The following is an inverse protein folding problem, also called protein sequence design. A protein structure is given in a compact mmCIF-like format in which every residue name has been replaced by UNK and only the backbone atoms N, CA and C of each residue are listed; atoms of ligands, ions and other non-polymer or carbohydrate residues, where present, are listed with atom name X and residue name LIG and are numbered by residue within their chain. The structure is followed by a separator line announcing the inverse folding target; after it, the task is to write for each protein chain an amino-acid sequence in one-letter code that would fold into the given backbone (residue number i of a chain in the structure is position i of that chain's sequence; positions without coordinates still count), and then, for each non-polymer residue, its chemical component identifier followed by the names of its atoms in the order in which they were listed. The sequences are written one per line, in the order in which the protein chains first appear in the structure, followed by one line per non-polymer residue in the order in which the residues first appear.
data_IF_254575421425
#
_entry.id   IF_254575421425
#
_cell.length_a   1.000
_cell.length_b   1.000
_cell.length_c   1.000
_cell.angle_alpha   90.00
_cell.angle_beta   90.00
_cell.angle_gamma   90.00
#
_symmetry.space_group_name_H-M   'P 1'
#
loop_
_entity.id
_entity.type
_entity.pdbx_description
1 polymer ?
#
# COMPACT_ATOMS: atom_id res chain seq x y z
N UNK A 1 37.62 -5.48 -63.84
CA UNK A 1 37.28 -6.83 -62.92
C UNK A 1 38.03 -5.85 -61.33
N UNK A 2 37.00 -6.40 -60.53
CA UNK A 2 36.81 -6.39 -58.76
C UNK A 2 37.41 -5.10 -58.17
N UNK A 3 36.42 -4.71 -57.59
CA UNK A 3 36.08 -4.95 -56.35
C UNK A 3 37.12 -4.43 -55.21
N UNK A 4 36.99 -3.06 -54.38
CA UNK A 4 37.63 -2.91 -53.11
C UNK A 4 36.99 -1.40 -52.55
N UNK A 5 35.63 -1.59 -53.01
CA UNK A 5 34.91 -1.29 -51.09
C UNK A 5 35.40 0.12 -50.46
N UNK A 6 34.43 1.21 -51.21
CA UNK A 6 33.00 1.75 -50.61
C UNK A 6 33.25 1.64 -49.33
N UNK A 7 34.60 2.82 -48.36
CA UNK A 7 34.00 3.47 -47.20
C UNK A 7 34.60 5.22 -47.32
N UNK A 8 33.54 5.82 -46.69
CA UNK A 8 33.64 6.90 -46.63
C UNK A 8 32.32 7.61 -47.29
N UNK A 9 31.54 8.23 -46.26
CA UNK A 9 30.26 9.28 -46.86
C UNK A 9 29.05 8.87 -46.98
N UNK A 10 28.43 7.70 -46.04
CA UNK A 10 27.17 7.72 -45.49
C UNK A 10 26.93 7.54 -43.91
N UNK A 11 27.50 9.09 -43.16
CA UNK A 11 27.27 8.84 -42.32
C UNK A 11 26.33 10.20 -42.27
N UNK A 12 24.54 9.83 -42.40
CA UNK A 12 23.67 10.68 -42.12
C UNK A 12 23.86 11.14 -41.09
N UNK A 13 23.85 12.18 -40.68
CA UNK A 13 23.71 12.91 -39.50
C UNK A 13 22.04 12.99 -39.43
N UNK A 14 21.66 12.09 -38.55
CA UNK A 14 19.84 12.47 -38.41
C UNK A 14 20.33 13.39 -37.32
N UNK A 15 20.26 14.78 -37.67
CA UNK A 15 20.18 16.01 -36.49
C UNK A 15 18.54 15.68 -36.04
N UNK A 16 18.72 14.98 -34.90
CA UNK A 16 17.39 14.56 -34.12
C UNK A 16 17.03 16.49 -33.87
N UNK A 17 15.67 16.83 -34.17
CA UNK A 17 15.69 18.37 -33.80
C UNK A 17 15.15 18.11 -32.53
N UNK A 18 15.81 18.75 -31.80
CA UNK A 18 15.34 19.00 -30.11
C UNK A 18 13.43 19.62 -30.70
N UNK A 19 12.86 19.06 -30.30
CA UNK A 19 11.48 19.81 -29.96
C UNK A 19 11.77 21.09 -29.44
N UNK A 20 11.29 21.97 -29.18
CA UNK A 20 10.71 22.63 -28.12
C UNK A 20 10.10 21.84 -26.90
N UNK A 21 10.81 22.10 -25.82
CA UNK A 21 9.96 20.81 -24.82
C UNK A 21 8.87 20.91 -24.42
N UNK A 22 8.54 19.74 -24.84
CA UNK A 22 6.97 19.41 -24.60
C UNK A 22 6.66 19.25 -22.84
N UNK A 23 6.71 20.13 -22.22
CA UNK A 23 6.74 20.13 -20.75
C UNK A 23 5.47 20.08 -20.32
N UNK A 24 4.91 20.01 -19.00
CA UNK A 24 3.55 20.33 -18.41
C UNK A 24 3.23 21.95 -18.69
N UNK A 25 2.55 22.10 -18.37
CA UNK A 25 2.23 23.39 -18.08
C UNK A 25 2.95 24.09 -16.51
N UNK A 26 3.12 25.21 -16.31
CA UNK A 26 4.11 25.98 -14.58
C UNK A 26 2.99 26.30 -14.22
N UNK A 27 1.91 27.10 -14.64
CA UNK A 27 1.02 27.71 -14.34
C UNK A 27 0.43 27.13 -12.74
N UNK A 28 0.76 26.25 -12.39
CA UNK A 28 -0.03 26.08 -10.88
C UNK A 28 1.63 25.29 -10.18
N UNK A 29 2.62 25.54 -10.25
CA UNK A 29 4.02 25.38 -9.35
C UNK A 29 3.91 25.97 -8.16
N UNK A 30 2.80 27.38 -8.28
CA UNK A 30 3.31 28.07 -7.14
C UNK A 30 1.84 27.33 -6.34
N UNK A 31 1.07 26.23 -6.34
CA UNK A 31 0.24 26.67 -5.00
C UNK A 31 0.89 25.49 -4.21
N UNK A 32 0.53 26.62 -2.90
CA UNK A 32 0.58 26.15 -1.71
C UNK A 32 0.32 24.46 -1.23
N UNK A 33 1.34 23.42 -1.66
CA UNK A 33 1.18 21.80 -1.36
C UNK A 33 1.38 22.11 0.90
N UNK A 34 1.73 22.67 1.63
CA UNK A 34 1.62 22.89 2.52
C UNK A 34 0.03 23.34 3.43
N UNK A 35 -0.33 24.21 2.21
CA UNK A 35 -1.97 24.31 3.17
C UNK A 35 -2.60 23.06 2.34
N UNK A 36 -2.52 22.43 1.59
CA UNK A 36 -3.39 21.44 1.40
C UNK A 36 -3.28 20.41 2.23
N UNK A 37 -1.44 19.91 2.42
CA UNK A 37 -1.69 18.87 3.28
C UNK A 37 -1.72 19.15 4.66
N UNK A 38 -1.93 20.08 5.21
CA UNK A 38 -2.28 20.64 6.58
C UNK A 38 -3.70 20.30 6.91
N UNK A 39 -4.85 20.47 5.89
CA UNK A 39 -6.19 20.30 6.07
C UNK A 39 -6.48 19.06 5.13
N UNK A 40 -6.90 18.13 6.11
CA UNK A 40 -7.66 16.88 5.68
C UNK A 40 -8.74 16.86 4.65
N UNK A 41 -9.73 18.19 4.26
CA UNK A 41 -10.69 18.53 3.56
C UNK A 41 -9.97 18.74 2.48
N UNK A 42 -9.36 19.90 2.41
CA UNK A 42 -8.41 20.25 1.07
C UNK A 42 -7.89 18.93 0.69
N UNK A 43 -6.93 18.49 0.97
CA UNK A 43 -6.63 17.11 0.72
C UNK A 43 -7.52 16.07 0.08
N UNK A 44 -8.23 15.57 0.84
CA UNK A 44 -9.52 15.09 0.23
C UNK A 44 -10.58 15.17 -0.87
N UNK A 45 -10.14 16.72 -1.02
CA UNK A 45 -11.17 17.12 -2.29
C UNK A 45 -10.65 16.87 -3.17
N UNK A 46 -8.64 16.75 -3.41
CA UNK A 46 -8.16 16.69 -4.68
C UNK A 46 -8.32 15.06 -5.00
N UNK A 47 -7.88 14.13 -3.60
CA UNK A 47 -7.93 12.85 -4.15
C UNK A 47 -9.49 11.96 -4.50
N UNK A 48 -10.74 13.00 -4.25
CA UNK A 48 -12.05 12.85 -4.72
C UNK A 48 -11.88 13.15 -6.15
N UNK A 49 -11.33 14.36 -5.87
CA UNK A 49 -11.05 14.55 -8.15
C UNK A 49 -10.50 13.80 -8.87
N UNK A 50 -9.32 13.57 -8.43
CA UNK A 50 -8.28 12.56 -8.91
C UNK A 50 -9.42 10.72 -8.65
N UNK A 51 -9.79 10.61 -7.87
CA UNK A 51 -10.84 9.94 -8.27
C UNK A 51 -12.36 9.37 -8.86
N UNK A 52 -12.21 10.72 -8.99
CA UNK A 52 -13.90 11.03 -10.02
C UNK A 52 -14.91 10.88 -9.35
N UNK A 53 -14.88 11.27 -7.92
CA UNK A 53 -15.95 11.21 -7.18
C UNK A 53 -16.28 12.80 -6.98
N UNK A 54 -15.68 13.60 -6.95
CA UNK A 54 -16.00 14.95 -7.03
C UNK A 54 -15.27 16.09 -8.54
N UNK A 55 -15.86 17.17 -8.77
CA UNK A 55 -15.39 18.32 -9.54
C UNK A 55 -13.55 18.71 -9.07
N UNK A 56 -13.36 18.41 -10.62
CA UNK A 56 -11.95 19.18 -9.66
C UNK A 56 -12.19 21.06 -9.71
N UNK A 57 -10.72 21.17 -8.82
CA UNK A 57 -10.53 22.56 -9.04
C UNK A 57 -9.39 22.67 -10.26
N UNK A 58 -9.39 23.83 -10.83
CA UNK A 58 -8.62 24.07 -12.01
C UNK A 58 -7.15 23.46 -11.93
N UNK A 59 -6.68 23.56 -10.90
CA UNK A 59 -4.98 23.11 -11.26
C UNK A 59 -5.54 20.93 -10.47
N UNK A 60 -6.20 20.96 -9.98
CA UNK A 60 -6.85 19.48 -10.08
C UNK A 60 -6.81 18.63 -10.91
N UNK A 61 -7.68 19.57 -12.06
CA UNK A 61 -7.91 19.18 -13.19
C UNK A 61 -6.72 18.57 -14.07
N UNK A 62 -5.92 19.74 -14.51
CA UNK A 62 -4.83 19.90 -15.13
C UNK A 62 -3.87 18.26 -14.34
N UNK A 63 -4.03 18.44 -12.90
CA UNK A 63 -2.86 17.09 -12.27
C UNK A 63 -3.93 16.40 -13.47
N UNK A 64 -4.76 15.58 -12.77
CA UNK A 64 -5.44 14.52 -13.15
C UNK A 64 -5.60 14.58 -14.55
N UNK A 65 -5.63 15.24 -15.62
CA UNK A 65 -5.33 14.97 -17.20
C UNK A 65 -4.04 14.75 -17.04
N UNK A 66 -2.67 15.15 -16.57
CA UNK A 66 -1.34 14.72 -16.83
C UNK A 66 -0.57 14.03 -15.74
N UNK A 67 -1.55 13.23 -15.39
CA UNK A 67 -0.97 12.50 -14.16
C UNK A 67 -0.77 11.10 -15.15
N UNK A 68 -1.53 10.60 -15.82
CA UNK A 68 -1.28 9.04 -16.42
C UNK A 68 -0.14 8.85 -17.14
N UNK A 69 0.01 10.01 -18.18
CA UNK A 69 1.40 10.41 -18.46
C UNK A 69 2.29 10.63 -18.08
N UNK A 70 2.56 11.40 -17.19
CA UNK A 70 3.74 11.48 -16.42
C UNK A 70 4.00 9.91 -15.32
N UNK A 71 3.09 8.98 -14.91
CA UNK A 71 3.72 7.71 -14.80
C UNK A 71 3.93 6.94 -15.64
N UNK A 72 3.55 7.29 -16.62
CA UNK A 72 3.99 6.18 -18.06
C UNK A 72 5.96 6.68 -18.25
N UNK A 73 5.68 8.26 -18.42
CA UNK A 73 6.84 8.44 -18.73
C UNK A 73 7.94 9.00 -17.79
N UNK A 74 7.68 8.45 -16.40
CA UNK A 74 8.60 8.99 -15.38
C UNK A 74 8.96 10.17 -14.90
N UNK A 75 7.72 10.89 -15.26
CA UNK A 75 7.50 12.87 -15.28
C UNK A 75 8.57 13.36 -16.09
N UNK A 76 8.89 12.81 -16.89
CA UNK A 76 9.90 13.08 -18.12
C UNK A 76 9.59 14.46 -18.44
N UNK A 77 8.53 15.22 -18.86
CA UNK A 77 7.49 16.31 -18.93
C UNK A 77 7.62 17.45 -17.27
N UNK A 78 8.02 16.62 -16.35
CA UNK A 78 7.61 17.43 -15.27
C UNK A 78 8.53 18.46 -15.02
N UNK A 79 7.76 19.90 -13.91
CA UNK A 79 9.05 20.81 -13.73
C UNK A 79 9.52 20.24 -12.64
N UNK A 80 10.85 20.66 -12.01
CA UNK A 80 11.41 20.17 -11.36
C UNK A 80 10.67 20.66 -9.53
N UNK A 81 9.78 21.73 -9.48
CA UNK A 81 8.61 22.11 -8.37
C UNK A 81 7.73 20.80 -8.38
N UNK A 82 7.17 20.47 -9.58
CA UNK A 82 6.30 19.33 -9.82
C UNK A 82 6.74 18.37 -9.11
N UNK A 83 8.23 17.53 -9.61
CA UNK A 83 8.64 16.90 -9.23
C UNK A 83 8.95 16.50 -7.62
N UNK A 84 9.56 17.59 -7.13
CA UNK A 84 9.13 17.86 -5.47
C UNK A 84 8.31 17.97 -4.71
N UNK A 85 6.97 18.46 -5.22
CA UNK A 85 5.52 18.64 -5.04
C UNK A 85 5.09 16.69 -5.09
N UNK A 86 5.36 16.15 -6.23
CA UNK A 86 4.53 14.84 -6.39
C UNK A 86 5.56 13.84 -4.91
N UNK A 87 6.88 14.21 -4.39
CA UNK A 87 7.43 13.78 -3.57
C UNK A 87 6.77 13.59 -2.64
N UNK A 88 6.66 15.31 -1.99
CA UNK A 88 6.46 15.44 -0.83
C UNK A 88 4.39 14.99 -0.85
N UNK A 89 3.63 14.89 -1.59
CA UNK A 89 2.35 14.56 -1.14
C UNK A 89 2.46 13.08 -1.39
N UNK A 90 2.98 12.28 -2.32
CA UNK A 90 3.66 10.55 -1.94
C UNK A 90 3.74 10.50 -0.57
N UNK A 91 5.14 10.85 -0.21
CA UNK A 91 5.15 11.12 1.25
C UNK A 91 4.42 11.12 1.98
N UNK A 92 3.51 12.39 2.20
CA UNK A 92 2.53 12.42 3.13
C UNK A 92 1.14 11.45 3.05
N UNK A 93 1.41 10.76 1.61
CA UNK A 93 -0.03 10.28 1.73
C UNK A 93 0.07 8.80 1.89
N UNK A 94 1.25 8.58 2.07
CA UNK A 94 2.25 6.99 2.56
C UNK A 94 2.27 6.78 3.89
N UNK A 95 2.55 8.35 4.47
CA UNK A 95 2.57 8.57 5.83
C UNK A 95 1.80 8.68 6.84
N UNK A 96 0.61 8.85 6.32
CA UNK A 96 -0.75 9.52 7.23
C UNK A 96 -2.09 9.30 6.54
N UNK A 97 -2.13 9.27 5.22
CA UNK A 97 -3.33 8.66 4.58
C UNK A 97 -3.13 7.65 3.64
N UNK A 98 -3.23 6.23 3.81
CA UNK A 98 -2.74 5.35 3.45
C UNK A 98 -3.46 4.74 2.12
N UNK A 99 -4.68 4.89 3.05
CA UNK A 99 -5.92 4.24 2.04
C UNK A 99 -6.35 5.17 1.18
N UNK A 100 -5.78 6.33 0.98
CA UNK A 100 -6.33 7.34 -0.22
C UNK A 100 -5.14 7.53 -1.32
N UNK A 101 -4.24 7.03 -0.70
CA UNK A 101 -2.67 6.09 -1.68
C UNK A 101 -3.37 5.22 -2.08
N UNK A 102 -3.48 4.03 -1.93
CA UNK A 102 -4.00 2.61 -2.42
C UNK A 102 -5.27 3.01 -3.53
N UNK A 103 -6.07 4.00 -2.93
CA UNK A 103 -7.34 4.39 -3.78
C UNK A 103 -7.03 4.81 -5.29
N UNK A 104 -5.55 5.82 -5.00
CA UNK A 104 -5.18 6.36 -6.12
C UNK A 104 -4.26 5.36 -7.30
N UNK A 105 -3.40 4.80 -6.23
CA UNK A 105 -2.53 3.71 -7.12
C UNK A 105 -3.17 2.73 -7.94
N UNK A 106 -4.61 2.40 -7.44
CA UNK A 106 -5.74 1.39 -7.84
C UNK A 106 -6.20 1.85 -8.99
N UNK A 107 -6.46 2.98 -9.26
CA UNK A 107 -6.82 3.78 -10.60
C UNK A 107 -5.85 4.03 -11.42
N UNK A 108 -4.41 4.60 -11.30
CA UNK A 108 -3.39 5.44 -12.37
C UNK A 108 -2.47 4.30 -12.19
N UNK A 109 -2.24 3.40 -11.01
CA UNK A 109 -1.05 2.81 -11.61
C UNK A 109 -1.47 0.73 -11.18
N UNK A 110 -2.58 0.43 -11.96
CA UNK A 110 -3.30 -0.73 -11.74
C UNK A 110 -2.14 -2.27 -12.01
N UNK A 111 -1.61 -1.73 -12.89
CA UNK A 111 -0.58 -2.67 -13.06
C UNK A 111 0.76 -2.94 -12.43
N UNK A 112 0.92 -1.72 -11.53
CA UNK A 112 1.72 -1.12 -10.66
C UNK A 112 3.47 -1.47 -11.30
N UNK A 113 3.38 -0.32 -12.82
CA UNK A 113 4.40 -0.31 -13.54
C UNK A 113 5.24 0.67 -12.84
N UNK A 114 4.44 1.95 -12.76
CA UNK A 114 5.43 3.22 -11.86
C UNK A 114 6.14 2.46 -10.13
N UNK A 115 4.94 1.51 -9.56
CA UNK A 115 5.51 1.43 -8.40
C UNK A 115 6.64 0.57 -8.28
N UNK A 116 7.06 -0.15 -9.41
CA UNK A 116 7.79 -1.02 -9.30
C UNK A 116 8.91 -0.56 -9.88
N UNK A 117 9.17 0.23 -10.66
CA UNK A 117 10.41 1.01 -10.90
C UNK A 117 10.71 2.17 -9.94
N UNK A 118 10.28 2.33 -9.08
CA UNK A 118 10.19 3.18 -7.72
C UNK A 118 11.02 2.51 -6.80
N UNK A 119 10.65 1.21 -6.31
CA UNK A 119 10.37 0.28 -5.81
C UNK A 119 11.53 0.59 -4.37
N UNK A 120 12.13 0.79 -5.10
CA UNK A 120 13.63 1.67 -3.61
C UNK A 120 13.16 2.83 -2.80
N UNK A 121 12.78 3.75 -3.96
CA UNK A 121 12.55 4.98 -3.18
C UNK A 121 11.45 4.93 -2.48
N UNK A 122 10.30 4.45 -2.95
CA UNK A 122 8.76 3.95 -2.32
C UNK A 122 9.23 3.13 -1.18
N UNK A 123 10.14 2.17 -0.76
CA UNK A 123 10.73 1.24 0.32
C UNK A 123 10.80 2.49 1.23
N UNK A 124 11.83 3.26 1.18
CA UNK A 124 12.66 4.00 2.47
C UNK A 124 11.44 4.91 2.70
N UNK A 125 10.65 5.14 1.70
CA UNK A 125 9.18 6.03 2.02
C UNK A 125 8.26 5.39 3.30
N UNK A 126 8.50 3.56 3.22
CA UNK A 126 7.91 2.79 3.85
C UNK A 126 6.92 1.73 3.10
N UNK A 127 6.92 2.03 1.80
CA UNK A 127 6.09 1.04 0.85
C UNK A 127 7.01 -0.54 0.69
N UNK A 128 6.14 -1.37 1.39
CA UNK A 128 6.46 -2.36 0.82
C UNK A 128 5.77 -2.84 -0.02
N UNK A 129 6.70 -2.88 -1.44
CA UNK A 129 5.68 -3.63 -2.74
C UNK A 129 5.63 -4.87 -2.76
N UNK A 130 5.13 -5.45 -2.57
CA UNK A 130 4.64 -6.94 -3.05
C UNK A 130 4.60 -7.15 -4.59
N UNK A 131 5.29 -7.19 -5.04
CA UNK A 131 4.82 -7.75 -6.53
C UNK A 131 5.54 -8.51 -7.02
N UNK A 132 6.09 -9.43 -5.90
CA UNK A 132 5.92 -10.96 -6.20
C UNK A 132 4.66 -11.87 -6.12
N UNK A 133 3.85 -11.80 -6.62
CA UNK A 133 2.48 -13.14 -7.56
C UNK A 133 1.88 -12.54 -8.60
N UNK A 134 2.58 -12.02 -9.71
CA UNK A 134 2.08 -12.49 -11.33
C UNK A 134 2.39 -13.63 -12.20
N UNK A 135 2.90 -14.23 -11.22
CA UNK A 135 2.99 -15.56 -11.96
C UNK A 135 2.76 -16.98 -10.41
N UNK A 136 1.75 -17.26 -10.52
CA UNK A 136 1.61 -18.16 -9.93
C UNK A 136 0.92 -19.75 -11.27
N UNK A 137 2.50 -19.83 -11.54
CA UNK A 137 2.10 -20.88 -12.86
C UNK A 137 3.52 -21.91 -11.72
N UNK A 138 2.82 -23.19 -11.39
CA UNK A 138 3.78 -24.30 -11.06
C UNK A 138 3.71 -24.94 -12.50
N UNK A 139 4.91 -25.50 -12.57
CA UNK A 139 5.37 -26.22 -13.61
C UNK A 139 4.73 -27.57 -13.32
N UNK A 140 3.55 -28.26 -14.15
CA UNK A 140 3.18 -29.50 -14.33
C UNK A 140 4.16 -29.96 -15.46
N UNK A 141 4.44 -30.99 -15.30
CA UNK A 141 4.92 -32.32 -15.98
C UNK A 141 4.75 -32.80 -17.32
N UNK A 142 3.93 -31.76 -18.36
CA UNK A 142 3.43 -32.14 -19.51
C UNK A 142 3.49 -33.17 -20.22
N UNK A 143 3.10 -33.83 -19.81
CA UNK A 143 2.31 -35.22 -20.96
C UNK A 143 0.67 -35.43 -20.91
N UNK A 144 -0.21 -35.37 -20.13
CA UNK A 144 -1.80 -36.06 -20.06
C UNK A 144 -2.71 -35.33 -19.62
N UNK A 145 -2.64 -33.98 -20.86
CA UNK A 145 -3.87 -33.28 -20.80
C UNK A 145 -5.28 -34.27 -21.12
N UNK A 146 -6.17 -34.37 -20.07
CA UNK A 146 -7.63 -34.80 -21.36
C UNK A 146 -8.55 -34.55 -19.94
N UNK A 147 -8.36 -34.96 -18.52
CA UNK A 147 -9.56 -35.37 -17.85
C UNK A 147 -9.32 -34.49 -16.48
N UNK A 148 -9.55 -32.97 -16.64
CA UNK A 148 -9.82 -31.36 -15.90
C UNK A 148 -10.52 -30.51 -16.21
N UNK A 149 -11.83 -31.15 -16.38
CA UNK A 149 -12.70 -30.02 -16.67
C UNK A 149 -13.86 -30.17 -15.75
N UNK A 150 -14.08 -31.15 -14.61
CA UNK A 150 -14.83 -31.04 -13.48
C UNK A 150 -14.42 -30.73 -12.20
N UNK A 151 -13.29 -30.03 -11.94
CA UNK A 151 -12.64 -29.95 -10.27
C UNK A 151 -12.34 -28.08 -10.53
N UNK A 152 -13.27 -27.34 -11.51
CA UNK A 152 -12.78 -25.99 -12.10
C UNK A 152 -13.91 -25.51 -10.78
N UNK A 153 -14.52 -25.95 -9.89
CA UNK A 153 -15.95 -24.53 -9.10
C UNK A 153 -15.18 -25.19 -7.25
N UNK A 154 -14.12 -25.74 -6.40
CA UNK A 154 -13.62 -25.97 -5.40
C UNK A 154 -12.18 -26.12 -4.94
N UNK A 155 -12.00 -24.46 -5.33
CA UNK A 155 -10.24 -24.26 -5.30
C UNK A 155 -10.15 -22.62 -4.98
N UNK A 156 -10.80 -22.37 -4.03
CA UNK A 156 -10.53 -20.54 -3.69
C UNK A 156 -9.29 -20.47 -3.15
N UNK A 157 -8.70 -20.00 -4.17
CA UNK A 157 -7.09 -19.80 -3.52
C UNK A 157 -7.11 -18.57 -2.24
N UNK A 158 -6.69 -19.22 -1.53
CA UNK A 158 -6.29 -18.55 -0.31
C UNK A 158 -4.53 -18.04 -0.30
N UNK A 159 -4.58 -17.10 -0.58
CA UNK A 159 -3.08 -15.68 -0.86
C UNK A 159 -3.26 -14.53 -1.39
N UNK A 160 -4.80 -13.86 -1.35
CA UNK A 160 -4.83 -12.50 -1.74
C UNK A 160 -5.50 -11.81 -0.61
N UNK A 161 -5.00 -12.17 0.47
CA UNK A 161 -5.66 -11.17 1.64
C UNK A 161 -4.46 -10.93 3.02
N UNK A 162 -3.97 -9.43 2.67
CA UNK A 162 -2.77 -9.12 3.73
C UNK A 162 -2.42 -7.63 4.06
N UNK A 163 -2.27 -6.93 2.54
CA UNK A 163 -1.68 -5.64 2.63
C UNK A 163 -2.35 -4.84 2.31
N UNK A 164 -3.80 -4.63 2.40
CA UNK A 164 -4.36 -3.72 2.21
C UNK A 164 -4.49 -2.56 3.30
N UNK A 165 -4.01 -3.01 4.50
CA UNK A 165 -4.17 -2.45 5.62
C UNK A 165 -2.16 -2.42 7.11
N UNK A 166 -1.79 -2.61 6.34
CA UNK A 166 -0.28 -3.17 6.55
C UNK A 166 0.43 -1.30 7.39
N UNK A 167 -0.48 -0.59 6.92
CA UNK A 167 0.00 1.20 7.45
C UNK A 167 -0.89 1.71 8.19
N UNK A 168 -1.75 0.80 9.50
CA UNK A 168 -2.04 1.25 10.40
C UNK A 168 -1.30 1.93 11.76
N UNK A 169 -1.33 3.04 11.89
CA UNK A 169 -0.56 3.75 12.77
C UNK A 169 -0.55 3.79 13.98
N UNK A 170 -0.11 2.34 14.93
CA UNK A 170 -0.10 1.65 16.06
C UNK A 170 -0.07 3.11 16.98
N UNK A 171 1.22 3.81 17.01
CA UNK A 171 0.68 4.53 18.28
C UNK A 171 -0.14 5.36 18.12
N UNK A 172 -1.19 5.73 17.41
CA UNK A 172 -2.37 6.41 16.70
C UNK A 172 -3.48 5.94 17.43
N UNK A 173 -3.68 4.46 17.18
CA UNK A 173 -4.75 3.94 17.52
C UNK A 173 -4.68 3.47 19.03
N UNK A 174 -3.05 3.30 19.69
CA UNK A 174 -3.18 2.42 21.21
C UNK A 174 -3.62 4.28 21.80
N UNK A 175 -2.80 4.88 21.49
CA UNK A 175 -3.14 6.43 22.38
C UNK A 175 -4.31 6.76 21.95
N UNK A 176 -5.28 6.53 21.67
CA UNK A 176 -6.89 6.89 21.75
C UNK A 176 -7.67 5.90 22.29
N UNK A 177 -7.74 6.16 23.34
CA UNK A 177 -8.48 4.91 24.13
C UNK A 177 -10.30 4.28 23.71
N UNK A 178 -10.71 5.95 22.74
CA UNK A 178 -11.89 5.34 22.43
C UNK A 178 -11.98 4.61 20.83
N UNK A 179 -10.70 4.60 20.07
CA UNK A 179 -10.77 4.47 18.78
C UNK A 179 -10.25 2.86 18.91
N UNK A 180 -9.61 3.09 19.77
CA UNK A 180 -9.00 1.08 20.67
C UNK A 180 -10.15 0.86 20.82
N UNK A 181 -10.95 0.87 21.85
CA UNK A 181 -12.36 0.37 22.32
C UNK A 181 -12.88 -0.17 21.21
N UNK A 182 -13.25 0.75 19.97
CA UNK A 182 -13.79 0.51 18.60
C UNK A 182 -13.63 -0.70 18.05
N UNK A 183 -11.70 -1.49 18.07
CA UNK A 183 -11.31 -2.12 17.45
C UNK A 183 -11.42 -3.36 18.19
N UNK A 184 -11.68 -3.30 19.53
CA UNK A 184 -12.18 -4.34 20.29
C UNK A 184 -13.03 -4.47 20.30
N UNK A 185 -14.55 -3.87 20.31
CA UNK A 185 -15.87 -4.16 19.93
C UNK A 185 -16.00 -4.55 18.73
N UNK A 186 -15.32 -4.27 17.77
CA UNK A 186 -14.99 -4.78 16.46
C UNK A 186 -14.88 -6.06 15.77
N UNK A 187 -13.93 -6.30 16.79
CA UNK A 187 -13.45 -7.73 16.46
C UNK A 187 -13.87 -9.10 17.65
N UNK A 188 -14.88 -8.62 18.25
CA UNK A 188 -15.65 -9.27 19.05
C UNK A 188 -17.00 -9.27 18.69
N UNK A 189 -17.26 -9.21 17.40
CA UNK A 189 -18.30 -8.55 16.50
C UNK A 189 -19.71 -7.89 17.67
N UNK A 190 -19.49 -7.17 18.38
CA UNK A 190 -20.48 -6.20 18.45
C UNK A 190 -20.96 -5.35 17.62
N UNK A 191 -22.04 -5.26 17.27
CA UNK A 191 -22.68 -4.65 16.36
C UNK A 191 -22.54 -2.97 16.03
N UNK A 192 -22.31 -2.73 14.97
CA UNK A 192 -22.05 -1.53 14.61
C UNK A 192 -20.76 -0.71 14.57
N UNK A 193 -19.86 -1.15 15.49
CA UNK A 193 -19.07 -0.55 16.06
C UNK A 193 -17.44 -0.71 15.10
N UNK A 194 -17.98 -1.85 13.45
CA UNK A 194 -16.97 -1.87 13.11
C UNK A 194 -16.00 -0.93 12.09
N UNK A 195 -15.10 -0.09 12.12
CA UNK A 195 -14.51 0.55 10.96
C UNK A 195 -14.51 -0.51 9.48
N UNK A 196 -14.00 0.11 8.88
CA UNK A 196 -13.72 -0.82 7.38
C UNK A 196 -12.15 -1.69 7.86
N UNK A 197 -11.26 -1.39 8.20
CA UNK A 197 -9.72 -1.53 8.98
C UNK A 197 -10.24 -2.68 9.98
N UNK A 198 -11.12 -2.10 11.02
CA UNK A 198 -11.31 -3.05 12.34
C UNK A 198 -12.18 -4.09 11.60
N UNK A 199 -13.57 -4.32 10.60
CA UNK A 199 -13.78 -5.57 9.95
C UNK A 199 -12.57 -6.28 9.13
N UNK A 200 -12.03 -5.99 8.85
CA UNK A 200 -10.67 -6.74 8.19
C UNK A 200 -10.19 -7.37 8.90
N UNK A 201 -9.25 -6.92 10.35
CA UNK A 201 -9.11 -7.47 11.11
C UNK A 201 -9.77 -8.43 11.54
N UNK A 202 -11.08 -8.22 12.01
CA UNK A 202 -11.87 -9.03 12.06
C UNK A 202 -12.11 -10.22 12.18
N UNK A 203 -12.04 -10.32 10.15
CA UNK A 203 -12.18 -11.49 9.56
C UNK A 203 -11.30 -12.33 9.36
N UNK A 204 -9.87 -11.64 9.76
CA UNK A 204 -8.69 -12.67 9.58
C UNK A 204 -8.04 -13.19 10.48
N UNK A 205 -7.89 -12.25 11.96
CA UNK A 205 -7.51 -12.64 12.79
C UNK A 205 -7.91 -14.11 13.41
N UNK A 206 -8.97 -14.72 13.44
CA UNK A 206 -9.38 -16.04 13.30
C UNK A 206 -8.08 -16.89 12.66
N UNK A 207 -7.70 -16.62 11.77
CA UNK A 207 -6.64 -17.66 10.54
C UNK A 207 -5.27 -17.23 10.94
N UNK A 208 -5.46 -16.08 11.72
CA UNK A 208 -3.86 -15.72 11.91
C UNK A 208 -3.36 -16.33 13.22
N UNK A 209 -4.26 -16.34 13.94
CA UNK A 209 -4.04 -16.98 15.71
C UNK A 209 -4.01 -18.61 15.23
N UNK A 210 -4.68 -19.06 14.33
CA UNK A 210 -4.90 -20.69 14.04
C UNK A 210 -3.58 -20.94 13.72
N UNK A 211 -3.23 -20.09 12.50
CA UNK A 211 -2.13 -20.69 11.77
C UNK A 211 -0.70 -20.32 12.17
N UNK A 212 -0.34 -20.09 13.81
CA UNK A 212 0.81 -18.99 14.17
C UNK A 212 0.79 -17.87 13.33
N UNK A 213 0.50 -16.96 12.52
CA UNK A 213 1.07 -16.11 11.67
C UNK A 213 1.48 -16.42 10.58
N UNK A 214 1.68 -17.47 10.02
CA UNK A 214 2.49 -18.13 8.95
C UNK A 214 2.37 -17.34 7.25
N UNK A 215 1.08 -16.54 7.66
CA UNK A 215 1.46 -15.81 6.25
C UNK A 215 1.42 -14.22 6.72
N UNK A 216 1.69 -13.97 7.84
CA UNK A 216 2.13 -12.68 8.58
C UNK A 216 3.48 -11.68 8.18
N UNK A 217 3.42 -11.36 7.54
CA UNK A 217 4.62 -10.38 7.30
C UNK A 217 5.44 -9.91 9.00
N UNK A 218 6.61 -9.35 8.43
CA UNK A 218 7.44 -9.12 9.57
C UNK A 218 7.16 -7.70 10.77
N UNK A 219 6.91 -6.89 10.02
CA UNK A 219 5.99 -6.12 10.08
C UNK A 219 4.40 -6.26 11.43
N UNK A 220 3.79 -6.61 10.51
CA UNK A 220 2.08 -7.19 11.29
C UNK A 220 2.66 -8.02 12.07
N UNK A 221 3.82 -9.00 12.44
CA UNK A 221 4.22 -9.92 13.90
C UNK A 221 4.37 -8.70 14.78
N UNK A 222 5.76 -8.42 14.39
CA UNK A 222 5.89 -6.72 15.43
C UNK A 222 4.93 -5.74 15.57
N UNK A 223 3.61 -5.36 15.47
CA UNK A 223 2.51 -4.88 15.38
C UNK A 223 1.70 -5.44 16.30
N UNK A 224 1.38 -6.86 16.24
CA UNK A 224 0.50 -8.09 16.68
C UNK A 224 1.03 -8.11 18.12
N UNK A 225 2.13 -7.87 18.08
CA UNK A 225 3.33 -8.21 19.79
C UNK A 225 2.75 -7.16 20.50
N UNK A 226 2.70 -5.58 19.68
CA UNK A 226 3.20 -4.62 20.76
C UNK A 226 1.62 -4.49 21.08
N UNK A 227 0.62 -4.66 19.99
CA UNK A 227 -0.48 -4.52 20.51
C UNK A 227 -0.88 -4.95 21.76
N UNK A 228 -1.05 -6.50 22.22
CA UNK A 228 -0.83 -7.60 22.84
C UNK A 228 -0.64 -6.61 24.17
N UNK A 229 0.95 -6.70 24.03
CA UNK A 229 2.06 -5.71 25.11
C UNK A 229 1.15 -5.02 25.87
N UNK A 230 0.56 -4.16 25.25
CA UNK A 230 -0.11 -2.87 25.09
C UNK A 230 -1.33 -3.44 26.03
N UNK A 231 -2.30 -3.80 25.80
CA UNK A 231 -3.64 -4.51 26.33
C UNK A 231 -3.55 -4.82 27.56
N UNK A 232 -2.17 -6.17 27.64
CA UNK A 232 -2.08 -7.20 28.35
C UNK A 232 -1.67 -6.24 29.83
N UNK A 233 -0.92 -5.14 29.84
CA UNK A 233 -0.25 -3.91 30.40
C UNK A 233 -1.52 -2.86 30.60
N UNK A 234 -1.97 -2.61 29.90
CA UNK A 234 -2.88 -1.36 30.33
C UNK A 234 -4.37 -1.39 30.28
N UNK A 235 -5.11 -2.19 29.55
CA UNK A 235 -5.99 -3.10 29.52
C UNK A 235 -6.51 -4.59 29.84
N UNK A 236 -5.98 -5.00 30.52
CA UNK A 236 -6.29 -6.74 31.31
C UNK A 236 -7.92 -6.98 30.68
N UNK A 237 -8.44 -5.97 31.32
CA UNK A 237 -9.94 -6.62 31.27
C UNK A 237 -10.14 -6.71 29.55
N UNK A 238 -10.14 -6.31 28.80
CA UNK A 238 -9.62 -5.98 26.64
C UNK A 238 -9.21 -7.06 26.65
N UNK A 239 -8.10 -7.16 27.28
CA UNK A 239 -7.23 -8.55 26.66
C UNK A 239 -7.65 -9.95 27.49
N UNK A 240 -8.48 -10.21 28.53
CA UNK A 240 -9.06 -11.29 28.82
C UNK A 240 -10.02 -11.34 27.55
N UNK A 241 -11.33 -10.59 27.28
CA UNK A 241 -12.28 -10.58 26.25
C UNK A 241 -11.86 -11.02 24.73
N UNK A 242 -11.00 -10.50 24.40
CA UNK A 242 -10.06 -11.19 23.60
C UNK A 242 -9.39 -12.86 23.45
N UNK A 243 -8.94 -12.97 24.64
CA UNK A 243 -8.33 -14.31 24.96
C UNK A 243 -9.52 -15.45 24.87
N UNK A 244 -10.39 -14.76 25.70
CA UNK A 244 -12.04 -15.56 25.81
C UNK A 244 -12.67 -16.15 24.53
N UNK A 245 -12.65 -14.91 23.58
CA UNK A 245 -12.86 -15.59 21.99
C UNK A 245 -12.08 -16.23 20.87
N UNK A 246 -10.50 -16.04 21.26
CA UNK A 246 -9.63 -16.33 20.40
C UNK A 246 -8.61 -17.41 20.90
N UNK A 247 -9.06 -17.87 22.26
CA UNK A 247 -7.75 -18.33 23.02
C UNK A 247 -6.70 -18.22 22.86
N UNK A 248 -6.29 -16.70 22.79
CA UNK A 248 -5.16 -16.19 22.31
C UNK A 248 -3.62 -16.26 23.56
N UNK A 249 -4.22 -16.91 24.23
CA UNK A 249 -3.10 -17.47 25.36
C UNK A 249 -2.46 -18.45 25.24
N UNK A 250 -3.41 -19.42 24.68
CA UNK A 250 -2.81 -20.52 24.12
C UNK A 250 -2.19 -20.83 22.92
N UNK A 251 -2.28 -19.94 21.98
CA UNK A 251 -1.81 -19.86 20.88
C UNK A 251 -0.21 -19.96 20.67
N UNK A 252 -0.02 -20.71 19.74
CA UNK A 252 1.09 -20.57 19.79
C UNK A 252 2.26 -19.52 19.39
N UNK A 253 1.35 -18.19 18.80
CA UNK A 253 2.07 -16.88 18.79
C UNK A 253 2.51 -16.16 19.97
N UNK A 254 0.90 -16.52 20.69
CA UNK A 254 1.90 -15.70 22.12
C UNK A 254 2.63 -16.25 22.70
N UNK A 255 2.68 -17.61 23.41
CA UNK A 255 3.40 -18.53 23.62
C UNK A 255 4.69 -18.02 23.32
N UNK A 256 5.30 -18.45 21.94
CA UNK A 256 6.25 -18.60 21.30
C UNK A 256 7.40 -16.95 21.70
N UNK A 257 6.03 -16.03 21.93
CA UNK A 257 6.81 -14.71 21.39
C UNK A 257 6.62 -14.11 22.72
N UNK A 258 6.02 -14.65 23.93
CA UNK A 258 6.15 -14.17 25.67
C UNK A 258 7.35 -13.56 25.66
N UNK A 259 8.62 -13.47 26.01
CA UNK A 259 9.84 -12.73 26.14
C UNK A 259 9.84 -11.05 25.41
N UNK A 260 9.10 -11.69 24.26
CA UNK A 260 9.13 -10.13 23.17
C UNK A 260 7.68 -9.23 23.77
N UNK A 261 6.71 -9.94 24.25
CA UNK A 261 5.75 -9.40 24.48
C UNK A 261 6.29 -8.68 26.06
N UNK A 262 6.68 -9.09 27.05
CA UNK A 262 7.53 -8.33 28.26
C UNK A 262 8.04 -7.24 27.70
N UNK A 263 9.13 -7.58 26.83
CA UNK A 263 9.81 -6.88 26.35
C UNK A 263 9.38 -5.08 26.17
N UNK A 264 8.00 -5.27 25.43
CA UNK A 264 7.56 -4.32 24.84
C UNK A 264 6.08 -3.38 25.91
N UNK A 265 6.25 -4.57 26.70
CA UNK A 265 5.28 -3.83 28.46
C UNK A 265 6.45 -3.21 29.27
N UNK A 266 7.42 -3.34 29.11
CA UNK A 266 8.44 -2.47 30.14
C UNK A 266 9.18 -1.07 29.36
N UNK A 267 9.20 -1.05 28.22
CA UNK A 267 9.71 -0.43 26.87
C UNK A 267 9.27 1.14 26.24
N UNK A 268 7.54 0.45 26.83
CA UNK A 268 6.09 1.61 26.25
C UNK A 268 6.12 1.55 24.40
N UNK A 269 5.32 1.94 23.90
CA UNK A 269 5.14 1.50 22.59
C UNK A 269 5.49 2.80 22.13
#
# INVERSE_FOLDING_TARGET
MKLSIAICLIFVFVAVSARPDDKYTTKYDNVNLDDIIKSERLLKNYIDCLLGTKKCTADGEELKKVLPDALKTECAKCSDAQKNGAKKIITHLIKNQRQWWDELEAKFDPDHVYSKAHEKELKELGIRLLFIVLYCHKPVNMQKFTIFVFLATVGFCAAAYSHKYSYINLHDVLHNVRLLKRYIDCVRDIPGMCTKDGDYLREILPEAIRENCKECDAEQKENALKVIAYLMKNHADWWALIDEKFDANRSAFVRQNMNKIKYYQIHEI
#
